data_IF_197085587894
#
_entry.id   IF_197085587894
#
_cell.length_a   1.000
_cell.length_b   1.000
_cell.length_c   1.000
_cell.angle_alpha   90.00
_cell.angle_beta   90.00
_cell.angle_gamma   90.00
#
_symmetry.space_group_name_H-M   'P 1'
#
loop_
_entity.id
_entity.type
_entity.pdbx_description
1 polymer ?
#
# COMPACT_ATOMS: atom_id res chain seq x y z
N UNK A 1 -19.13 -41.99 -17.50
CA UNK A 1 -20.08 -40.67 -17.13
C UNK A 1 -18.44 -39.77 -16.73
N UNK A 2 -17.44 -39.16 -16.52
CA UNK A 2 -16.83 -38.79 -15.84
C UNK A 2 -16.91 -37.67 -15.22
N UNK A 3 -16.71 -37.60 -14.30
CA UNK A 3 -16.85 -36.39 -13.68
C UNK A 3 -15.60 -35.55 -13.28
N UNK A 4 -15.96 -33.98 -14.14
CA UNK A 4 -14.63 -33.06 -14.31
C UNK A 4 -14.75 -32.57 -12.77
N UNK A 5 -13.78 -32.64 -11.67
CA UNK A 5 -13.38 -32.27 -10.86
C UNK A 5 -12.69 -30.87 -10.99
N UNK A 6 -13.33 -29.71 -10.95
CA UNK A 6 -13.52 -28.24 -10.73
C UNK A 6 -12.73 -27.55 -9.86
N UNK A 7 -11.35 -27.84 -9.93
CA UNK A 7 -10.69 -27.03 -8.63
C UNK A 7 -10.54 -25.41 -8.33
N UNK A 8 -11.61 -24.97 -7.71
CA UNK A 8 -11.70 -23.59 -7.05
C UNK A 8 -10.81 -23.20 -6.74
N UNK A 9 -10.01 -22.00 -7.18
CA UNK A 9 -8.66 -21.38 -6.83
C UNK A 9 -8.96 -20.28 -5.87
N UNK A 10 -8.83 -20.81 -4.50
CA UNK A 10 -9.61 -19.32 -3.78
C UNK A 10 -8.72 -18.45 -3.70
N UNK A 11 -9.44 -17.05 -3.53
CA UNK A 11 -8.44 -15.92 -3.95
C UNK A 11 -8.09 -15.71 -2.58
N UNK A 12 -6.78 -15.56 -2.92
CA UNK A 12 -5.76 -14.93 -1.75
C UNK A 12 -6.69 -14.12 -0.72
N UNK A 13 -6.88 -14.54 0.44
CA UNK A 13 -7.80 -13.74 1.46
C UNK A 13 -6.50 -12.64 1.83
N UNK A 14 -7.46 -11.30 1.94
CA UNK A 14 -6.74 -10.45 2.14
C UNK A 14 -6.19 -10.42 3.65
N UNK A 15 -5.17 -9.71 3.81
CA UNK A 15 -4.11 -9.82 5.05
C UNK A 15 -5.11 -8.60 5.99
N UNK A 16 -5.42 -8.99 6.98
CA UNK A 16 -5.64 -8.06 8.20
C UNK A 16 -5.09 -6.62 7.97
N UNK A 17 -6.12 -5.68 7.93
CA UNK A 17 -5.08 -4.00 8.18
C UNK A 17 -4.00 -3.77 9.32
N UNK A 18 -4.53 -4.57 10.06
CA UNK A 18 -3.66 -4.49 11.67
C UNK A 18 -2.32 -5.45 11.54
N UNK A 19 -1.93 -6.24 10.29
CA UNK A 19 -0.46 -6.67 10.34
C UNK A 19 0.54 -5.62 9.54
N UNK A 20 2.04 -6.33 9.83
CA UNK A 20 2.78 -5.16 9.41
C UNK A 20 3.12 -5.64 8.11
N UNK A 21 3.23 -4.54 6.75
CA UNK A 21 4.17 -5.21 5.40
C UNK A 21 5.14 -5.68 5.29
N UNK A 22 5.27 -7.09 4.84
CA UNK A 22 6.81 -7.45 4.61
C UNK A 22 6.96 -7.29 3.28
N UNK A 23 7.07 -6.21 2.44
CA UNK A 23 7.86 -6.16 0.55
C UNK A 23 8.62 -7.26 0.67
N UNK A 24 9.31 -7.55 1.00
CA UNK A 24 10.03 -9.09 0.80
C UNK A 24 9.25 -10.40 0.25
N UNK A 25 8.51 -10.44 1.52
CA UNK A 25 7.59 -11.48 1.59
C UNK A 25 6.42 -11.21 0.29
N UNK A 26 6.19 -10.00 -0.08
CA UNK A 26 4.98 -9.88 -1.16
C UNK A 26 5.75 -9.69 -2.62
N UNK A 27 7.01 -9.64 -2.71
CA UNK A 27 7.70 -9.92 -3.59
C UNK A 27 7.95 -11.01 -4.35
N UNK A 28 8.23 -11.87 -3.14
CA UNK A 28 8.88 -13.41 -3.38
C UNK A 28 8.04 -14.17 -3.81
N UNK A 29 6.43 -13.77 -2.98
CA UNK A 29 5.39 -14.72 -3.30
C UNK A 29 5.72 -14.35 -5.13
N UNK A 30 5.63 -13.58 -5.49
CA UNK A 30 5.48 -12.83 -7.04
C UNK A 30 6.48 -13.43 -7.90
N UNK A 31 7.80 -13.87 -7.34
CA UNK A 31 8.97 -14.11 -7.88
C UNK A 31 9.66 -15.52 -7.92
N UNK A 32 8.49 -16.36 -7.26
CA UNK A 32 9.26 -18.03 -6.99
C UNK A 32 9.62 -18.94 -7.94
N UNK A 33 10.18 -19.47 -8.05
CA UNK A 33 10.07 -21.01 -9.17
C UNK A 33 8.87 -21.16 -9.96
N UNK A 34 7.84 -21.28 -9.61
CA UNK A 34 6.57 -21.87 -10.21
C UNK A 34 6.46 -21.00 -11.22
N UNK A 35 6.23 -19.26 -11.36
CA UNK A 35 5.83 -19.22 -12.40
C UNK A 35 6.56 -18.55 -13.70
N UNK A 36 5.98 -18.62 -14.44
CA UNK A 36 6.62 -18.00 -15.90
C UNK A 36 7.05 -16.45 -15.83
N UNK A 37 8.07 -16.05 -16.25
CA UNK A 37 8.47 -14.88 -16.32
C UNK A 37 7.25 -13.71 -16.69
N UNK A 38 6.52 -13.89 -17.76
CA UNK A 38 5.27 -12.65 -18.04
C UNK A 38 4.42 -13.21 -17.10
N UNK A 39 4.55 -13.60 -16.12
CA UNK A 39 3.47 -13.35 -15.09
C UNK A 39 3.87 -12.79 -14.15
N UNK A 40 5.08 -12.60 -13.88
CA UNK A 40 5.79 -12.26 -12.51
C UNK A 40 5.13 -10.85 -12.49
N UNK A 41 5.47 -10.04 -13.69
CA UNK A 41 4.94 -8.42 -13.60
C UNK A 41 3.44 -8.02 -12.97
N UNK A 42 2.43 -9.62 -14.15
CA UNK A 42 1.53 -9.30 -13.55
C UNK A 42 0.79 -9.41 -11.75
N UNK A 43 1.52 -10.51 -11.41
CA UNK A 43 1.37 -10.41 -9.75
C UNK A 43 1.91 -9.22 -9.43
N UNK A 44 2.92 -8.90 -9.65
CA UNK A 44 3.45 -7.69 -8.53
C UNK A 44 2.55 -6.57 -8.81
N UNK A 45 2.04 -6.29 -10.23
CA UNK A 45 0.91 -5.04 -10.34
C UNK A 45 0.28 -5.06 -9.54
N UNK A 46 -0.47 -5.92 -9.34
CA UNK A 46 -1.83 -6.63 -8.76
C UNK A 46 -1.58 -6.74 -7.13
N UNK A 47 -0.18 -7.24 -6.71
CA UNK A 47 0.35 -6.84 -4.73
C UNK A 47 0.21 -5.60 -4.72
N UNK A 48 0.69 -4.46 -5.53
CA UNK A 48 1.11 -3.17 -5.71
C UNK A 48 -0.64 -2.85 -5.66
N UNK A 49 -1.67 -2.88 -6.15
CA UNK A 49 -3.15 -2.26 -6.37
C UNK A 49 -3.53 -2.52 -4.82
N UNK A 50 -3.68 -4.16 -4.26
CA UNK A 50 -4.11 -4.00 -3.34
C UNK A 50 -3.46 -3.72 -2.04
N UNK A 51 -2.18 -3.27 -2.32
CA UNK A 51 -1.25 -2.63 -1.19
C UNK A 51 -1.74 -0.91 -1.21
N UNK A 52 -2.00 -0.33 -2.46
CA UNK A 52 -2.62 0.45 -2.28
C UNK A 52 -4.25 1.55 -1.81
N UNK A 53 -4.54 -0.19 -2.21
CA UNK A 53 -6.25 0.01 -1.47
C UNK A 53 -6.07 -0.36 -0.32
N UNK A 54 -5.23 -0.68 0.98
CA UNK A 54 -4.46 -1.04 2.12
C UNK A 54 -4.48 0.32 2.51
N UNK A 55 -3.54 0.95 1.84
CA UNK A 55 -3.36 2.21 1.94
C UNK A 55 -3.88 3.12 2.43
N UNK A 56 -4.99 3.44 1.28
CA UNK A 56 -6.41 3.88 1.42
C UNK A 56 -7.10 3.91 2.59
N UNK A 57 -7.57 2.65 3.18
CA UNK A 57 -8.28 2.66 4.15
C UNK A 57 -7.42 2.21 5.43
N UNK A 58 -5.99 2.86 5.69
CA UNK A 58 -5.68 3.19 6.77
C UNK A 58 -5.42 4.75 6.94
N UNK A 59 -5.32 5.26 5.61
CA UNK A 59 -5.45 6.78 5.72
C UNK A 59 -6.93 7.23 6.03
N UNK A 60 -8.21 6.71 5.37
CA UNK A 60 -8.94 7.29 6.40
C UNK A 60 -8.89 6.76 7.60
N UNK A 61 -8.70 5.37 8.15
CA UNK A 61 -9.28 5.17 9.38
C UNK A 61 -8.12 6.44 10.51
N UNK A 62 -6.76 7.14 9.82
CA UNK A 62 -6.22 7.85 10.88
C UNK A 62 -7.13 8.91 10.66
N UNK A 63 -7.60 9.53 9.56
CA UNK A 63 -7.72 10.51 10.16
C UNK A 63 -9.70 10.75 10.23
N UNK A 64 -10.15 9.65 10.40
CA UNK A 64 -11.38 9.32 11.25
C UNK A 64 -10.99 9.37 13.07
N UNK A 65 -9.63 9.07 13.07
CA UNK A 65 -8.93 9.12 14.56
C UNK A 65 -8.56 10.60 15.19
N UNK A 66 -8.06 11.15 14.13
CA UNK A 66 -7.71 12.74 13.74
C UNK A 66 -9.23 13.38 14.68
N UNK A 67 -10.23 13.09 13.32
CA UNK A 67 -11.47 14.09 13.42
C UNK A 67 -12.14 13.49 14.87
N UNK A 68 -12.03 12.55 15.76
CA UNK A 68 -12.39 11.85 17.13
C UNK A 68 -11.54 12.99 18.18
N UNK A 69 -10.66 13.66 17.40
CA UNK A 69 -10.14 14.62 18.52
C UNK A 69 -10.96 15.43 19.29
N UNK A 70 -11.68 15.85 18.06
CA UNK A 70 -12.30 17.34 18.00
C UNK A 70 -13.70 17.30 18.56
N UNK A 71 -14.04 16.12 19.05
CA UNK A 71 -15.62 15.90 19.57
C UNK A 71 -15.37 15.36 21.41
N UNK A 72 -14.19 14.67 21.36
CA UNK A 72 -13.60 14.51 22.87
C UNK A 72 -14.13 15.33 23.56
N UNK A 73 -14.61 14.68 24.97
CA UNK A 73 -14.13 16.01 26.05
C UNK A 73 -12.76 16.17 26.54
N UNK A 74 -13.05 17.33 27.17
CA UNK A 74 -11.46 17.80 28.01
C UNK A 74 -11.08 16.79 28.66
N UNK A 75 -10.11 15.86 29.20
CA UNK A 75 -9.35 15.14 29.47
C UNK A 75 -8.30 15.86 30.62
N UNK A 76 -7.94 15.42 31.86
CA UNK A 76 -7.10 15.70 32.43
C UNK A 76 -5.38 15.13 31.57
N UNK A 77 -4.66 15.93 31.32
CA UNK A 77 -3.46 15.33 30.52
C UNK A 77 -3.28 15.38 29.30
N UNK A 78 -4.36 16.26 28.79
CA UNK A 78 -4.24 16.84 27.26
C UNK A 78 -5.23 18.22 26.84
N UNK A 79 -4.26 18.89 26.47
CA UNK A 79 -4.94 20.19 25.72
C UNK A 79 -5.41 20.37 24.64
N UNK A 80 -5.47 18.98 23.96
CA UNK A 80 -5.74 18.79 22.19
C UNK A 80 -7.22 18.63 22.05
N UNK A 81 -7.82 19.55 21.97
CA UNK A 81 -8.85 20.17 20.66
C UNK A 81 -9.22 20.08 19.72
N UNK A 82 -10.25 20.81 19.21
CA UNK A 82 -10.69 21.34 17.75
C UNK A 82 -9.61 21.68 17.01
N UNK A 83 -9.14 22.83 17.07
CA UNK A 83 -8.10 23.20 16.49
C UNK A 83 -6.93 22.46 16.18
N UNK A 84 -6.19 21.66 17.06
CA UNK A 84 -5.17 20.96 17.02
C UNK A 84 -5.69 19.90 16.24
N UNK A 85 -6.81 18.73 16.25
CA UNK A 85 -7.11 18.41 15.35
C UNK A 85 -7.55 18.62 13.24
N UNK A 86 -7.89 19.68 13.31
CA UNK A 86 -7.80 20.49 12.07
C UNK A 86 -6.40 20.50 11.50
N UNK A 87 -5.75 21.23 12.53
CA UNK A 87 -4.43 21.17 12.28
C UNK A 87 -3.59 20.29 12.08
N UNK A 88 -3.48 18.89 12.47
CA UNK A 88 -3.14 17.72 12.45
C UNK A 88 -3.57 17.36 11.35
N UNK A 89 -5.50 17.30 11.14
CA UNK A 89 -5.55 16.84 9.81
C UNK A 89 -5.10 17.34 8.40
N UNK A 90 -4.91 18.74 8.80
CA UNK A 90 -4.49 19.82 7.24
C UNK A 90 -2.86 18.97 7.32
N UNK A 91 -2.00 19.05 8.09
CA UNK A 91 -0.57 18.61 8.12
C UNK A 91 -0.02 17.21 7.52
N UNK A 92 -1.66 16.13 8.20
CA UNK A 92 -1.25 14.84 7.60
C UNK A 92 -2.02 14.52 6.56
N UNK A 93 -2.59 15.34 5.70
CA UNK A 93 -2.87 15.33 4.59
C UNK A 93 -1.79 16.03 3.54
N UNK A 94 -1.20 17.11 3.91
CA UNK A 94 0.09 17.58 3.21
C UNK A 94 1.36 16.47 2.96
N UNK A 95 1.17 16.05 4.40
CA UNK A 95 2.36 14.73 3.89
C UNK A 95 1.84 13.88 3.16
N UNK A 96 0.86 13.37 3.39
CA UNK A 96 0.26 11.81 2.46
C UNK A 96 0.51 12.71 1.19
N UNK A 97 -0.26 14.15 0.21
CA UNK A 97 0.03 14.63 -0.31
C UNK A 97 1.50 14.44 -0.87
N UNK A 98 2.32 14.82 -0.30
CA UNK A 98 3.65 15.35 -0.76
C UNK A 98 4.35 13.75 -0.94
N UNK A 99 3.96 12.78 -0.14
CA UNK A 99 4.76 11.43 -0.18
C UNK A 99 3.89 10.95 -1.36
N UNK A 100 2.72 10.83 -1.91
CA UNK A 100 1.98 10.49 -3.08
C UNK A 100 2.64 10.99 -4.23
N UNK A 101 3.53 12.07 -4.58
CA UNK A 101 3.73 12.54 -5.65
C UNK A 101 5.77 12.19 -5.76
N UNK A 102 6.06 11.67 -4.37
CA UNK A 102 7.17 11.10 -4.86
C UNK A 102 7.18 9.73 -4.51
N UNK A 103 6.06 8.77 -4.41
CA UNK A 103 5.58 7.61 -4.70
C UNK A 103 5.59 7.52 -6.36
N UNK A 104 4.69 9.16 -6.68
CA UNK A 104 4.39 8.27 -8.25
C UNK A 104 5.70 8.79 -9.14
N UNK A 105 6.16 9.88 -8.40
CA UNK A 105 7.80 10.22 -9.61
C UNK A 105 9.57 9.52 -9.37
N UNK A 106 9.17 9.04 -8.21
CA UNK A 106 10.42 7.91 -7.87
C UNK A 106 9.77 6.90 -8.95
N UNK A 107 8.96 5.67 -8.61
CA UNK A 107 8.47 4.36 -8.86
C UNK A 107 8.22 4.48 -10.28
N UNK A 108 7.72 5.83 -11.01
CA UNK A 108 6.94 5.83 -12.65
C UNK A 108 8.24 6.22 -13.15
N UNK A 109 9.20 7.00 -12.61
CA UNK A 109 10.67 7.31 -13.47
C UNK A 109 11.19 5.81 -14.33
N UNK A 110 10.81 4.79 -13.18
CA UNK A 110 11.49 3.13 -13.61
C UNK A 110 10.49 2.57 -15.11
N UNK A 111 9.46 2.86 -15.18
CA UNK A 111 8.54 2.47 -16.60
C UNK A 111 9.46 3.87 -17.39
N UNK A 112 9.91 4.48 -17.48
CA UNK A 112 10.75 5.15 -18.67
C UNK A 112 11.90 4.89 -19.04
N UNK A 113 12.64 4.31 -18.25
CA UNK A 113 13.76 3.54 -18.43
C UNK A 113 13.32 1.89 -18.88
N UNK A 114 12.21 1.79 -18.92
CA UNK A 114 11.40 0.24 -19.52
C UNK A 114 11.57 0.72 -21.06
N UNK A 115 11.22 2.02 -21.31
CA UNK A 115 10.45 2.25 -22.54
C UNK A 115 11.75 2.46 -23.34
N UNK A 116 12.75 2.64 -22.98
CA UNK A 116 14.09 2.70 -23.42
C UNK A 116 15.27 1.74 -23.85
N UNK A 117 14.70 0.47 -23.31
CA UNK A 117 15.66 -0.69 -23.50
C UNK A 117 15.54 -1.34 -22.44
N UNK A 118 15.21 -1.17 -20.87
CA UNK A 118 15.33 -2.09 -20.16
C UNK A 118 15.11 -3.39 -20.59
N UNK A 119 15.22 -4.34 -19.41
CA UNK A 119 14.20 -5.64 -19.73
C UNK A 119 14.54 -6.32 -18.61
N UNK A 120 12.91 -5.67 -17.76
CA UNK A 120 12.44 -5.86 -16.73
C UNK A 120 11.84 -5.03 -15.77
N UNK A 121 12.35 -3.58 -16.43
CA UNK A 121 12.04 -2.45 -15.35
C UNK A 121 10.37 -2.49 -15.03
N UNK A 122 9.56 -2.85 -15.69
CA UNK A 122 8.09 -3.05 -15.02
C UNK A 122 7.87 -4.01 -13.92
N UNK A 123 9.05 -4.94 -14.02
CA UNK A 123 8.92 -5.29 -12.51
C UNK A 123 9.58 -5.11 -11.43
N UNK A 124 10.52 -3.60 -11.76
CA UNK A 124 11.31 -3.38 -11.29
C UNK A 124 10.24 -1.92 -10.39
N UNK A 125 9.72 -1.18 -11.25
CA UNK A 125 8.55 -0.38 -10.99
C UNK A 125 7.48 -0.79 -9.95
N UNK A 126 7.14 -2.00 -10.20
CA UNK A 126 5.98 -2.71 -9.22
C UNK A 126 6.22 -2.86 -8.13
N UNK A 127 8.01 -3.43 -8.23
CA UNK A 127 8.77 -3.79 -6.99
C UNK A 127 8.88 -2.33 -5.89
N UNK A 128 9.65 -1.76 -6.40
CA UNK A 128 9.31 -0.38 -6.14
C UNK A 128 8.03 0.46 -5.45
N UNK A 129 6.55 0.31 -6.09
CA UNK A 129 5.92 0.35 -5.87
C UNK A 129 4.89 -0.62 -4.12
N UNK A 130 5.70 -1.88 -4.40
CA UNK A 130 5.44 -2.47 -3.11
C UNK A 130 6.13 -2.25 -2.01
N UNK A 131 7.63 -1.92 -2.32
CA UNK A 131 8.46 -1.79 -1.39
C UNK A 131 8.15 -0.17 -0.66
N UNK A 132 7.53 0.60 -1.26
CA UNK A 132 7.10 2.36 -0.53
C UNK A 132 6.03 2.15 -0.14
N UNK A 133 5.12 1.66 -0.71
CA UNK A 133 3.55 1.20 0.04
C UNK A 133 3.51 0.31 1.13
N UNK A 134 4.52 -0.50 1.53
CA UNK A 134 4.54 -1.04 2.39
C UNK A 134 4.82 -0.59 3.71
N UNK A 135 6.27 0.12 3.85
CA UNK A 135 7.08 1.13 4.23
C UNK A 135 6.00 2.35 4.98
N UNK A 136 4.97 2.54 4.05
CA UNK A 136 3.86 4.18 3.74
C UNK A 136 3.02 3.08 5.35
N UNK A 137 2.51 2.43 5.08
CA UNK A 137 1.02 1.31 5.57
C UNK A 137 1.99 1.34 6.92
N UNK A 138 3.34 0.62 7.72
CA UNK A 138 3.89 0.35 8.47
C UNK A 138 4.05 1.84 9.37
N UNK A 139 4.26 3.03 8.73
CA UNK A 139 4.26 4.50 9.61
C UNK A 139 3.58 5.07 9.74
N UNK A 140 1.83 4.49 8.82
CA UNK A 140 1.21 5.16 9.40
C UNK A 140 0.12 4.71 10.45
N UNK A 141 0.38 2.94 10.52
CA UNK A 141 0.14 2.17 11.94
C UNK A 141 0.56 2.36 13.08
N UNK A 142 1.57 3.17 12.89
CA UNK A 142 2.29 3.29 14.18
C UNK A 142 1.73 5.12 14.78
#
# INVERSE_FOLDING_TARGET
>A
MLALAAASAAPAAAAPADKPVSAAATIRACAGKAQPEYRKGACLDEAAKALRERLGTLVERKLAAIAAVATRPASPGSLAGRDDAENWRKAFLAAQGAWEEYFRRHCDSLYDFDYHGGSAAGQLASSCKIRLLAARIDEIRE
#
